data_IF_983886315310
#
_entry.id   IF_983886315310
#
_cell.length_a   1.000
_cell.length_b   1.000
_cell.length_c   1.000
_cell.angle_alpha   90.00
_cell.angle_beta   90.00
_cell.angle_gamma   90.00
#
_symmetry.space_group_name_H-M   'P 1'
#
loop_
_entity.id
_entity.type
_entity.pdbx_description
1 polymer ?
#
# COMPACT_ATOMS: atom_id res chain seq x y z
N UNK A 1 14.84 -28.86 -26.47
CA UNK A 1 14.23 -26.97 -25.79
C UNK A 1 14.38 -27.38 -24.78
N UNK A 2 15.52 -26.35 -23.69
CA UNK A 2 15.99 -26.63 -22.68
C UNK A 2 14.82 -26.50 -21.61
N UNK A 3 14.69 -27.54 -20.93
CA UNK A 3 13.81 -27.37 -19.57
C UNK A 3 13.97 -25.56 -18.76
N UNK A 4 12.84 -25.59 -19.13
CA UNK A 4 12.66 -24.00 -18.12
C UNK A 4 12.25 -24.66 -16.71
N UNK A 5 13.31 -24.53 -16.16
CA UNK A 5 13.29 -24.48 -14.61
C UNK A 5 12.48 -23.15 -14.01
N UNK A 6 12.23 -23.48 -12.73
CA UNK A 6 11.02 -22.05 -12.31
C UNK A 6 11.90 -21.45 -11.86
N UNK A 7 13.24 -21.42 -11.48
CA UNK A 7 14.53 -20.94 -10.85
C UNK A 7 14.49 -19.85 -12.05
N UNK A 8 15.12 -20.09 -12.98
CA UNK A 8 15.54 -19.42 -14.54
C UNK A 8 14.40 -18.39 -14.49
N UNK A 9 13.07 -18.32 -14.20
CA UNK A 9 12.46 -17.51 -14.18
C UNK A 9 12.52 -16.22 -13.19
N UNK A 10 13.40 -16.65 -11.97
CA UNK A 10 14.18 -15.23 -11.51
C UNK A 10 15.18 -14.69 -11.46
N UNK A 11 15.80 -15.76 -11.84
CA UNK A 11 17.23 -14.82 -12.14
C UNK A 11 17.88 -14.02 -12.96
N UNK A 12 16.59 -14.37 -14.48
CA UNK A 12 16.90 -13.34 -15.39
C UNK A 12 16.08 -11.97 -14.79
N UNK A 13 15.06 -11.57 -14.00
CA UNK A 13 14.78 -10.58 -13.33
C UNK A 13 15.86 -10.18 -11.98
N UNK A 14 16.68 -10.77 -12.11
CA UNK A 14 17.86 -10.00 -10.65
C UNK A 14 19.13 -10.42 -11.17
N UNK A 15 19.31 -10.61 -12.51
CA UNK A 15 20.88 -10.86 -13.14
C UNK A 15 21.81 -9.12 -13.06
N UNK A 16 22.48 -9.42 -12.44
CA UNK A 16 23.37 -8.43 -11.51
C UNK A 16 23.89 -7.11 -12.71
N UNK A 17 24.55 -8.43 -13.71
CA UNK A 17 24.66 -7.52 -15.61
C UNK A 17 23.84 -6.94 -15.84
N UNK A 18 22.58 -7.28 -16.14
CA UNK A 18 21.89 -6.31 -16.59
C UNK A 18 21.23 -5.48 -15.26
N UNK A 19 21.04 -5.29 -13.87
CA UNK A 19 21.22 -4.50 -13.71
C UNK A 19 22.09 -3.20 -13.77
N UNK A 20 23.48 -3.62 -14.02
CA UNK A 20 24.65 -2.94 -14.07
C UNK A 20 24.41 -2.02 -15.28
N UNK A 21 23.84 -3.03 -16.49
CA UNK A 21 23.50 -2.26 -18.10
C UNK A 21 22.45 -0.84 -17.73
N UNK A 22 22.01 -1.14 -17.05
CA UNK A 22 20.42 -0.13 -16.59
C UNK A 22 21.32 1.17 -15.93
N UNK A 23 21.58 0.67 -15.11
CA UNK A 23 22.71 1.99 -14.06
C UNK A 23 23.34 2.18 -14.92
N UNK A 24 24.42 2.26 -15.70
CA UNK A 24 25.02 3.15 -16.92
C UNK A 24 24.14 3.79 -17.76
N UNK A 25 23.54 3.07 -18.46
CA UNK A 25 22.30 3.40 -19.11
C UNK A 25 21.59 4.61 -18.79
N UNK A 26 21.08 4.65 -17.36
CA UNK A 26 20.23 5.69 -16.60
C UNK A 26 21.70 6.74 -16.27
N UNK A 27 23.19 6.59 -15.66
CA UNK A 27 23.92 7.68 -15.46
C UNK A 27 24.17 8.14 -16.93
N UNK A 28 24.14 7.80 -18.16
CA UNK A 28 24.36 8.40 -19.09
C UNK A 28 23.64 9.11 -19.69
N UNK A 29 22.06 8.66 -19.81
CA UNK A 29 21.06 10.31 -20.07
C UNK A 29 21.01 10.71 -18.77
N UNK A 30 21.10 10.43 -17.27
CA UNK A 30 21.10 11.89 -16.33
C UNK A 30 21.56 12.96 -16.11
N UNK A 31 23.09 12.73 -17.34
CA UNK A 31 23.75 13.89 -17.77
C UNK A 31 23.58 14.87 -18.91
N UNK A 32 22.12 14.57 -19.26
CA UNK A 32 21.46 15.16 -20.46
C UNK A 32 20.34 16.17 -19.44
N UNK A 33 19.78 15.87 -18.48
CA UNK A 33 18.87 16.24 -17.59
C UNK A 33 19.04 17.77 -17.55
N UNK A 34 18.28 18.43 -17.21
CA UNK A 34 18.49 19.77 -17.09
C UNK A 34 18.58 20.29 -15.46
N UNK A 35 17.41 19.11 -14.80
CA UNK A 35 17.39 19.68 -13.05
C UNK A 35 17.57 18.09 -12.71
N UNK A 36 18.37 17.95 -11.56
CA UNK A 36 17.91 16.73 -10.91
C UNK A 36 15.95 16.84 -10.66
N UNK A 37 15.94 15.04 -10.88
CA UNK A 37 14.37 14.61 -10.39
C UNK A 37 14.43 13.58 -9.28
N UNK A 38 12.81 13.99 -9.04
CA UNK A 38 12.64 12.90 -7.88
C UNK A 38 11.72 12.05 -8.17
N UNK A 39 11.91 10.78 -8.26
CA UNK A 39 10.78 9.72 -8.42
C UNK A 39 10.29 9.26 -7.59
N UNK A 40 8.86 9.02 -7.16
CA UNK A 40 8.11 8.78 -6.22
C UNK A 40 7.81 7.25 -6.71
N UNK A 41 8.25 6.22 -5.86
CA UNK A 41 7.21 5.36 -5.57
C UNK A 41 6.38 4.52 -5.08
N UNK A 42 5.29 4.43 -5.13
CA UNK A 42 3.62 4.28 -4.25
C UNK A 42 3.15 2.44 -4.11
N UNK A 43 4.57 2.22 -3.84
CA UNK A 43 3.75 0.71 -3.59
C UNK A 43 5.32 0.13 -2.97
N UNK A 44 4.71 -0.29 -1.47
CA UNK A 44 5.77 -0.60 -0.59
C UNK A 44 6.01 -2.23 -1.25
N UNK A 45 6.14 -3.17 -2.24
CA UNK A 45 7.10 -4.08 -2.88
C UNK A 45 8.49 -3.18 -3.54
N UNK A 46 8.04 -2.01 -4.39
CA UNK A 46 9.29 -1.30 -4.78
C UNK A 46 10.07 -1.05 -3.74
N UNK A 47 9.56 -0.05 -2.84
CA UNK A 47 10.59 0.29 -1.57
C UNK A 47 11.24 -0.85 -1.07
N UNK A 48 10.77 -2.18 -0.62
CA UNK A 48 11.67 -3.42 -0.50
C UNK A 48 12.24 -3.80 -1.47
N UNK A 49 11.79 -3.66 -2.71
CA UNK A 49 13.17 -4.17 -3.87
C UNK A 49 14.16 -3.17 -3.79
N UNK A 50 13.88 -1.93 -4.33
CA UNK A 50 14.84 -1.16 -3.75
C UNK A 50 16.20 -1.11 -2.78
N UNK A 51 15.30 -1.00 -1.85
CA UNK A 51 16.33 -0.76 -0.61
C UNK A 51 16.76 -2.52 -0.43
N UNK A 52 16.37 -3.78 -1.12
CA UNK A 52 16.92 -5.03 -0.96
C UNK A 52 18.16 -5.07 -1.31
N UNK A 53 18.01 -4.80 -2.89
CA UNK A 53 18.83 -4.64 -3.45
C UNK A 53 19.98 -3.35 -3.82
N UNK A 54 19.88 -2.53 -2.89
CA UNK A 54 20.65 -1.45 -2.92
C UNK A 54 20.79 -0.36 -4.25
N UNK A 55 19.87 -0.01 -5.13
CA UNK A 55 19.55 0.18 -5.94
C UNK A 55 19.51 1.96 -5.83
N UNK A 56 19.54 2.42 -5.35
CA UNK A 56 20.20 3.74 -5.21
C UNK A 56 21.57 4.04 -5.14
N UNK A 57 22.43 3.01 -4.44
CA UNK A 57 23.65 3.08 -4.64
C UNK A 57 24.28 2.97 -6.26
N UNK A 58 23.16 2.54 -7.20
CA UNK A 58 23.77 2.34 -8.68
C UNK A 58 23.05 3.52 -9.78
N UNK A 59 22.24 4.61 -8.92
CA UNK A 59 21.56 5.71 -9.46
C UNK A 59 22.74 7.21 -9.23
N UNK A 60 22.95 7.56 -10.45
CA UNK A 60 23.54 9.09 -10.36
C UNK A 60 22.83 9.79 -9.16
N UNK A 61 23.59 11.21 -8.88
CA UNK A 61 23.06 11.94 -7.87
C UNK A 61 22.05 13.08 -7.75
N UNK A 62 21.88 13.09 -9.35
CA UNK A 62 20.70 13.73 -9.64
C UNK A 62 19.28 12.57 -10.01
N UNK A 63 19.20 11.64 -10.11
CA UNK A 63 18.16 10.89 -9.71
C UNK A 63 17.78 10.21 -9.02
N UNK A 64 16.58 10.99 -8.39
CA UNK A 64 16.32 10.81 -6.53
C UNK A 64 15.49 10.03 -6.22
N UNK A 65 15.63 8.57 -4.90
CA UNK A 65 13.73 8.15 -4.81
C UNK A 65 13.67 8.68 -4.04
N UNK A 66 12.09 8.53 -3.58
CA UNK A 66 11.39 9.36 -2.95
C UNK A 66 9.93 7.70 -2.48
N UNK A 67 10.17 7.51 -1.38
CA UNK A 67 9.32 6.22 -0.68
C UNK A 67 7.99 7.19 -0.57
N UNK A 68 6.54 6.82 -1.11
CA UNK A 68 5.25 7.17 -0.91
C UNK A 68 4.64 6.04 0.26
N UNK A 69 3.37 5.91 0.13
CA UNK A 69 2.28 5.59 1.17
C UNK A 69 1.64 4.40 0.40
N UNK A 70 3.27 3.22 0.25
CA UNK A 70 2.86 2.17 -0.54
C UNK A 70 2.40 1.10 0.31
N UNK A 71 2.11 1.32 1.16
CA UNK A 71 1.54 -0.15 2.25
C UNK A 71 0.75 0.36 2.94
N UNK A 72 -0.42 -0.62 2.90
CA UNK A 72 -1.68 -0.76 2.72
C UNK A 72 -2.11 -0.02 4.80
N UNK A 73 -1.36 -1.09 5.69
CA UNK A 73 -0.83 -1.27 6.76
C UNK A 73 -0.34 0.10 7.64
N UNK A 74 0.66 0.58 6.61
CA UNK A 74 1.32 1.58 7.05
C UNK A 74 0.34 3.12 7.40
N UNK A 75 -0.47 3.48 6.12
CA UNK A 75 -1.36 4.28 6.18
C UNK A 75 -2.79 4.66 7.14
N UNK A 76 -3.01 2.92 7.63
CA UNK A 76 -4.16 3.16 8.30
C UNK A 76 -4.14 3.79 9.41
N UNK A 77 -5.14 4.68 9.87
CA UNK A 77 -5.20 6.01 10.40
C UNK A 77 -5.57 5.27 12.07
N UNK A 78 -5.60 5.84 13.19
CA UNK A 78 -5.38 5.16 14.36
C UNK A 78 -6.73 4.72 14.54
N UNK A 79 -7.50 5.86 15.07
CA UNK A 79 -8.75 5.62 15.07
C UNK A 79 -9.58 4.64 14.59
N UNK A 80 -8.92 3.87 13.27
CA UNK A 80 -9.28 2.83 12.56
C UNK A 80 -8.73 1.29 13.12
N UNK A 81 -7.71 1.65 13.36
CA UNK A 81 -7.11 0.67 14.68
C UNK A 81 -7.80 0.36 15.97
N UNK A 82 -8.18 1.38 16.64
CA UNK A 82 -9.07 1.68 17.68
C UNK A 82 -10.62 0.76 17.70
N UNK A 83 -10.86 1.28 16.34
CA UNK A 83 -12.44 0.68 15.73
C UNK A 83 -12.22 -0.79 16.09
N UNK A 84 -10.86 -1.82 15.65
CA UNK A 84 -10.81 -2.63 15.74
C UNK A 84 -10.49 -3.39 16.70
N UNK A 85 -9.97 -2.73 17.79
CA UNK A 85 -9.36 -2.86 18.96
C UNK A 85 -10.60 -3.42 20.01
N UNK A 86 -11.61 -2.09 19.96
CA UNK A 86 -12.59 -2.37 20.66
C UNK A 86 -13.95 -3.60 20.16
N UNK A 87 -14.14 -3.81 18.70
CA UNK A 87 -14.51 -4.78 18.03
C UNK A 87 -13.93 -5.88 18.92
N UNK A 88 -12.65 -6.35 18.67
CA UNK A 88 -12.54 -7.41 19.48
C UNK A 88 -12.17 -8.11 21.15
N UNK A 89 -12.60 -6.64 21.43
CA UNK A 89 -12.74 -6.71 22.83
C UNK A 89 -14.35 -7.50 23.56
N UNK A 90 -15.07 -7.37 22.50
CA UNK A 90 -16.46 -7.74 22.65
C UNK A 90 -16.69 -9.61 22.68
N UNK A 91 -17.31 -10.07 23.86
CA UNK A 91 -17.12 -11.25 24.04
C UNK A 91 -17.35 -12.85 23.21
N UNK A 92 -18.46 -11.83 22.34
CA UNK A 92 -19.32 -12.36 20.76
C UNK A 92 -18.97 -12.43 19.32
N UNK A 93 -17.72 -11.71 19.69
CA UNK A 93 -16.86 -11.21 18.49
C UNK A 93 -15.76 -12.01 18.16
N UNK A 94 -15.69 -12.53 16.99
CA UNK A 94 -13.86 -13.40 16.44
C UNK A 94 -13.37 -11.88 15.52
N UNK A 95 -12.51 -10.94 15.64
CA UNK A 95 -12.03 -9.90 14.80
C UNK A 95 -11.04 -11.02 13.99
N UNK A 96 -11.04 -10.88 12.74
CA UNK A 96 -10.53 -11.01 11.44
C UNK A 96 -9.65 -10.40 10.55
N UNK A 97 -8.40 -10.52 10.50
CA UNK A 97 -7.75 -9.53 9.95
C UNK A 97 -6.18 -10.14 8.73
N UNK A 98 -6.03 -9.49 8.18
CA UNK A 98 -4.75 -9.58 6.90
C UNK A 98 -3.40 -9.63 8.03
N UNK A 99 -2.67 -10.67 7.74
CA UNK A 99 -1.27 -10.56 7.78
C UNK A 99 -0.51 -9.61 9.14
N UNK A 100 0.05 -8.44 9.15
CA UNK A 100 0.55 -7.50 10.16
C UNK A 100 0.09 -6.26 10.38
N UNK A 101 -1.51 -6.08 9.69
CA UNK A 101 -2.34 -5.40 11.03
C UNK A 101 -2.87 -5.95 12.24
N UNK A 102 -2.27 -7.19 12.84
CA UNK A 102 -2.38 -7.22 14.04
C UNK A 102 -1.40 -6.34 14.80
N UNK A 103 -0.54 -6.54 14.63
CA UNK A 103 1.34 -5.26 15.23
C UNK A 103 0.82 -4.05 15.24
N UNK A 104 -0.30 -3.42 14.62
CA UNK A 104 -0.15 -1.93 13.97
C UNK A 104 -0.53 -1.27 15.86
N UNK A 105 0.13 -0.42 16.19
CA UNK A 105 -0.51 0.13 17.05
C UNK A 105 -1.43 1.45 16.89
N UNK A 106 -2.67 0.72 17.48
CA UNK A 106 -3.37 2.04 18.17
C UNK A 106 -3.52 2.37 19.54
N UNK A 107 -4.55 3.82 20.09
CA UNK A 107 -4.41 4.10 21.01
C UNK A 107 -4.39 3.34 22.25
N UNK A 108 -5.00 2.40 22.12
CA UNK A 108 -5.14 1.17 23.64
C UNK A 108 -4.51 -0.07 23.35
N UNK A 109 -3.46 0.01 22.29
CA UNK A 109 -2.66 -1.03 22.00
C UNK A 109 -2.93 -1.35 20.75
N UNK A 110 -2.42 -2.60 20.61
CA UNK A 110 -2.47 -3.01 18.96
C UNK A 110 -3.34 -4.51 18.98
N UNK A 111 -4.02 -5.04 18.07
CA UNK A 111 -4.64 -6.25 18.42
C UNK A 111 -3.55 -7.22 18.66
N UNK A 112 -2.79 -7.70 18.79
CA UNK A 112 -1.88 -8.41 19.33
C UNK A 112 -1.84 -8.19 20.83
N UNK A 113 -2.08 -7.09 21.08
CA UNK A 113 -2.08 -6.99 23.03
C UNK A 113 -3.56 -6.79 22.99
N UNK A 114 -4.66 -6.89 22.61
CA UNK A 114 -6.07 -7.11 22.66
C UNK A 114 -6.26 -8.67 23.10
N UNK A 115 -5.27 -9.37 21.93
CA UNK A 115 -5.21 -10.89 22.23
C UNK A 115 -4.67 -11.43 23.06
N UNK A 116 -4.10 -10.86 23.63
CA UNK A 116 -2.95 -11.06 25.51
C UNK A 116 -4.51 -10.90 26.13
N UNK A 117 -4.99 -9.88 26.08
CA UNK A 117 -5.91 -9.64 27.22
C UNK A 117 -7.13 -10.58 26.77
N UNK A 118 -7.37 -11.72 26.24
CA UNK A 118 -8.38 -12.26 25.61
C UNK A 118 -9.06 -12.11 24.68
N UNK A 119 -8.82 -11.09 23.76
CA UNK A 119 -9.64 -11.50 23.02
C UNK A 119 -9.44 -12.28 21.64
N UNK A 120 -10.81 -12.78 20.89
CA UNK A 120 -10.63 -14.04 19.78
C UNK A 120 -10.15 -12.73 18.45
N UNK A 121 -8.70 -12.94 18.53
CA UNK A 121 -8.22 -11.88 17.35
C UNK A 121 -7.18 -12.93 16.50
N UNK A 122 -8.18 -13.37 15.21
CA UNK A 122 -7.46 -14.36 14.52
C UNK A 122 -7.06 -13.34 12.95
N UNK A 123 -5.63 -14.37 12.30
CA UNK A 123 -5.56 -13.52 10.85
C UNK A 123 -5.73 -14.55 10.03
N UNK A 124 -5.70 -14.46 8.83
CA UNK A 124 -5.74 -15.17 8.33
C UNK A 124 -4.81 -14.77 6.55
N UNK A 125 -4.96 -16.01 5.71
CA UNK A 125 -4.34 -15.24 4.50
C UNK A 125 -5.34 -15.19 3.33
N UNK A 126 -6.25 -15.63 3.59
CA UNK A 126 -7.82 -15.36 2.22
C UNK A 126 -8.46 -15.03 3.40
N UNK A 127 -9.54 -14.00 2.83
CA UNK A 127 -10.49 -13.82 3.81
C UNK A 127 -11.59 -14.66 3.28
N UNK A 128 -11.50 -15.48 2.46
CA UNK A 128 -12.72 -16.75 2.47
C UNK A 128 -12.45 -17.92 3.31
N UNK A 129 -11.41 -18.12 4.57
CA UNK A 129 -11.24 -18.51 5.72
C UNK A 129 -12.51 -17.78 6.86
N UNK A 130 -12.70 -16.76 6.37
CA UNK A 130 -13.85 -16.18 7.14
C UNK A 130 -15.26 -16.99 7.17
N UNK A 131 -15.78 -17.79 6.34
CA UNK A 131 -16.49 -18.85 6.27
C UNK A 131 -16.54 -20.02 6.93
N UNK A 132 -15.40 -20.68 6.70
CA UNK A 132 -15.10 -21.42 7.85
C UNK A 132 -15.16 -21.03 9.06
N UNK A 133 -14.74 -20.10 9.90
CA UNK A 133 -14.32 -19.67 10.93
C UNK A 133 -15.94 -19.41 11.47
N UNK A 134 -16.66 -18.20 10.64
CA UNK A 134 -17.99 -18.42 11.13
C UNK A 134 -18.52 -19.95 11.36
N UNK A 135 -18.51 -20.69 10.41
CA UNK A 135 -19.33 -22.17 10.39
C UNK A 135 -18.96 -22.86 11.50
N UNK A 136 -17.95 -22.46 12.36
CA UNK A 136 -17.65 -23.24 13.80
C UNK A 136 -17.68 -22.68 14.47
N UNK A 137 -18.03 -21.42 14.06
CA UNK A 137 -18.22 -20.62 15.60
C UNK A 137 -19.93 -20.13 15.66
N UNK A 138 -21.04 -20.52 15.04
CA UNK A 138 -22.41 -20.34 14.46
C UNK A 138 -22.85 -19.31 16.08
N UNK A 139 -22.66 -19.32 17.18
CA UNK A 139 -22.63 -18.32 18.53
C UNK A 139 -22.10 -17.28 18.35
N UNK A 140 -20.92 -16.59 17.71
CA UNK A 140 -20.29 -15.56 17.45
C UNK A 140 -20.49 -15.17 16.16
N UNK A 141 -20.25 -13.43 16.14
CA UNK A 141 -20.15 -12.81 14.92
C UNK A 141 -18.63 -12.54 14.70
N UNK A 142 -18.47 -13.04 13.38
CA UNK A 142 -16.87 -13.19 13.03
C UNK A 142 -17.29 -11.62 11.91
N UNK A 143 -16.20 -10.64 12.34
CA UNK A 143 -15.88 -9.61 11.97
C UNK A 143 -14.54 -9.52 10.96
N UNK A 144 -14.64 -9.04 9.76
CA UNK A 144 -13.22 -9.20 8.69
C UNK A 144 -13.06 -8.11 8.88
N UNK A 145 -11.99 -7.41 9.54
CA UNK A 145 -11.55 -5.89 8.85
C UNK A 145 -10.65 -6.37 8.30
N UNK A 146 -11.49 -5.78 6.87
CA UNK A 146 -10.69 -5.72 5.54
C UNK A 146 -9.79 -4.27 5.35
N UNK A 147 -8.52 -4.90 5.15
CA UNK A 147 -7.35 -3.97 4.56
C UNK A 147 -6.89 -3.74 3.34
N UNK A 148 -6.38 -2.75 2.51
CA UNK A 148 -5.68 -2.53 1.34
C UNK A 148 -5.98 -2.32 0.29
N UNK A 149 -5.06 -2.36 -0.80
CA UNK A 149 -5.55 -1.47 -1.94
C UNK A 149 -6.47 -2.15 -2.72
N UNK A 150 -6.29 -1.76 -4.01
CA UNK A 150 -7.24 -2.25 -5.08
C UNK A 150 -6.67 -3.94 -5.60
N UNK A 151 -5.35 -3.95 -4.83
CA UNK A 151 -4.90 -5.22 -5.05
C UNK A 151 -5.63 -6.64 -3.92
N UNK A 152 -6.12 -6.40 -3.17
CA UNK A 152 -6.55 -7.51 -2.67
C UNK A 152 -8.60 -7.15 -2.18
N UNK A 153 -8.90 -5.52 -2.80
CA UNK A 153 -10.22 -5.47 -2.81
C UNK A 153 -11.21 -6.81 -3.33
N UNK A 154 -10.59 -7.19 -4.57
CA UNK A 154 -11.31 -8.14 -5.11
C UNK A 154 -11.62 -9.17 -4.68
N UNK A 155 -10.74 -9.97 -3.41
CA UNK A 155 -11.29 -10.87 -2.50
C UNK A 155 -11.64 -10.72 -1.22
N UNK A 156 -11.92 -9.08 -1.07
CA UNK A 156 -12.89 -8.88 0.17
C UNK A 156 -14.44 -9.05 -0.86
N UNK A 157 -14.65 -8.97 -1.69
CA UNK A 157 -15.61 -8.17 -2.59
C UNK A 157 -16.19 -10.05 -3.00
N UNK A 158 -15.11 -10.48 -3.48
CA UNK A 158 -16.10 -12.22 -3.27
C UNK A 158 -16.39 -13.09 -2.17
N UNK A 159 -15.79 -12.88 -0.77
CA UNK A 159 -16.11 -12.76 0.54
C UNK A 159 -17.77 -12.60 1.04
N UNK A 160 -17.67 -11.41 0.36
CA UNK A 160 -19.01 -10.17 0.69
C UNK A 160 -20.25 -11.03 -0.26
N UNK A 161 -19.87 -11.43 -1.46
CA UNK A 161 -20.72 -12.44 -2.31
C UNK A 161 -21.31 -13.65 -2.15
N UNK A 162 -20.11 -13.88 -1.95
CA UNK A 162 -20.82 -15.53 -1.04
C UNK A 162 -21.37 -15.72 0.70
N UNK A 163 -20.89 -14.58 1.27
CA UNK A 163 -21.80 -14.63 2.60
C UNK A 163 -23.50 -13.95 1.90
N UNK A 164 -23.69 -13.21 0.70
CA UNK A 164 -24.70 -12.58 0.53
C UNK A 164 -25.33 -14.00 0.19
N UNK A 165 -24.38 -14.86 -0.62
CA UNK A 165 -25.44 -15.80 -1.81
C UNK A 165 -25.69 -16.94 -0.77
N UNK A 166 -24.68 -17.17 -0.22
CA UNK A 166 -24.94 -18.47 1.12
C UNK A 166 -25.93 -17.70 2.34
N UNK A 167 -26.42 -16.66 2.41
CA UNK A 167 -26.91 -16.44 3.79
C UNK A 167 -26.22 -16.69 4.73
N UNK A 168 -25.21 -16.66 5.20
CA UNK A 168 -24.75 -16.02 6.26
C UNK A 168 -25.10 -15.42 7.70
N UNK A 169 -25.48 -16.00 8.68
CA UNK A 169 -25.73 -14.82 9.40
C UNK A 169 -24.60 -13.99 9.91
N UNK A 170 -23.81 -14.33 10.44
CA UNK A 170 -22.53 -14.16 11.48
C UNK A 170 -21.56 -13.68 10.92
N UNK A 171 -21.22 -13.49 9.78
CA UNK A 171 -19.92 -12.76 8.83
C UNK A 171 -20.78 -11.13 8.89
N UNK A 172 -19.46 -10.26 9.57
CA UNK A 172 -19.94 -8.71 9.21
C UNK A 172 -17.97 -8.22 8.87
N UNK A 173 -18.40 -6.63 8.15
CA UNK A 173 -17.16 -6.50 7.48
C UNK A 173 -17.19 -5.45 7.85
N UNK A 174 -15.75 -4.81 8.51
CA UNK A 174 -15.38 -3.42 9.23
C UNK A 174 -14.47 -3.09 7.58
N UNK A 175 -14.87 -2.36 7.05
CA UNK A 175 -14.08 -1.55 5.20
C UNK A 175 -13.14 -0.68 5.50
N UNK A 176 -12.26 -0.94 5.18
CA UNK A 176 -10.67 0.06 5.27
C UNK A 176 -10.22 -0.45 3.55
N UNK A 177 -10.21 -0.90 3.12
CA UNK A 177 -9.79 -0.54 1.52
C UNK A 177 -9.76 1.07 1.61
N UNK A 178 -8.75 1.05 0.33
CA UNK A 178 -8.34 2.57 0.05
C UNK A 178 -7.90 2.20 -1.41
N UNK A 179 -7.25 3.54 -2.40
CA UNK A 179 -7.14 3.42 -3.37
C UNK A 179 -6.07 4.73 -4.00
N UNK A 180 -4.90 4.41 -4.60
CA UNK A 180 -3.90 4.96 -4.58
C UNK A 180 -3.75 6.00 -5.90
N UNK A 181 -4.94 6.37 -6.90
CA UNK A 181 -4.71 7.63 -7.84
C UNK A 181 -5.40 8.65 -6.75
N UNK A 182 -6.27 8.84 -5.72
CA UNK A 182 -6.43 9.66 -5.31
C UNK A 182 -5.70 10.42 -4.01
N UNK A 183 -4.64 9.34 -3.56
CA UNK A 183 -3.45 10.01 -2.58
C UNK A 183 -1.95 10.25 -3.31
N UNK A 184 -1.96 9.51 -4.33
CA UNK A 184 -1.04 10.73 -5.90
C UNK A 184 -1.23 11.91 -5.73
N UNK A 185 -3.04 12.23 -5.97
CA UNK A 185 -2.94 13.88 -6.33
C UNK A 185 -2.87 14.66 -5.15
N UNK A 186 -2.77 14.08 -4.06
CA UNK A 186 -2.97 14.87 -2.89
C UNK A 186 -1.38 14.88 -2.42
N UNK A 187 -0.40 13.85 -2.78
CA UNK A 187 0.96 14.23 -2.96
C UNK A 187 1.45 15.26 -3.37
N UNK A 188 0.95 15.79 -4.97
CA UNK A 188 1.39 16.19 -5.71
C UNK A 188 1.31 18.13 -5.22
N UNK A 189 0.06 18.06 -4.44
CA UNK A 189 -0.40 19.03 -3.97
C UNK A 189 0.88 20.34 -3.13
N UNK A 190 0.74 21.60 -3.08
CA UNK A 190 1.33 22.29 -1.95
C UNK A 190 2.94 21.64 -1.64
N UNK A 191 3.65 22.05 -2.59
CA UNK A 191 5.14 21.17 -2.36
C UNK A 191 6.38 22.62 -2.54
N UNK A 192 6.94 22.67 -2.00
CA UNK A 192 8.20 23.18 -2.33
C UNK A 192 9.19 22.74 -3.45
N UNK A 193 10.08 23.04 -4.04
CA UNK A 193 11.09 22.91 -5.35
C UNK A 193 11.59 22.13 -5.00
N UNK A 194 11.92 21.69 -3.32
CA UNK A 194 13.45 20.88 -3.00
C UNK A 194 12.46 19.62 -2.93
N UNK A 195 11.27 19.49 -2.80
CA UNK A 195 10.80 18.23 -2.19
C UNK A 195 9.67 17.74 -3.37
N UNK A 196 9.54 18.38 -4.46
CA UNK A 196 8.90 18.43 -5.86
C UNK A 196 8.96 16.92 -6.20
N UNK A 197 7.75 16.18 -6.25
CA UNK A 197 7.47 14.70 -7.02
C UNK A 197 7.80 15.12 -8.43
N UNK A 198 8.73 14.69 -9.41
CA UNK A 198 8.96 14.92 -10.67
C UNK A 198 7.96 13.91 -11.61
N UNK A 199 7.75 12.51 -11.19
CA UNK A 199 7.74 11.01 -11.58
C UNK A 199 7.27 10.82 -10.52
N UNK A 200 6.29 9.23 -11.42
CA UNK A 200 6.01 8.04 -10.27
C UNK A 200 6.51 6.76 -11.24
N UNK A 201 6.45 5.68 -10.05
CA UNK A 201 6.80 4.23 -10.20
C UNK A 201 5.76 3.59 -9.92
N UNK A 202 4.75 3.56 -11.22
CA UNK A 202 3.52 2.91 -11.06
C UNK A 202 3.50 1.46 -10.29
N UNK A 203 3.01 0.91 -9.40
CA UNK A 203 2.40 -0.41 -9.22
C UNK A 203 2.06 -1.06 -9.71
N UNK A 204 2.38 -2.40 -10.76
CA UNK A 204 1.90 -3.21 -10.90
C UNK A 204 0.55 -3.85 -10.59
N UNK A 205 0.87 -4.34 -9.07
CA UNK A 205 -0.24 -5.06 -8.36
C UNK A 205 -1.60 -3.96 -8.82
N UNK A 206 -1.49 -2.84 -8.35
CA UNK A 206 -2.68 -1.93 -8.42
C UNK A 206 -3.61 -2.07 -9.85
N UNK A 207 -2.15 -1.93 -10.70
CA UNK A 207 -2.68 -1.72 -12.36
C UNK A 207 -3.24 -3.45 -12.84
N UNK A 208 -3.07 -4.36 -12.33
CA UNK A 208 -3.29 -5.78 -12.48
C UNK A 208 -5.04 -5.93 -12.46
N UNK A 209 -5.18 -4.95 -11.68
CA UNK A 209 -6.93 -4.80 -11.55
C UNK A 209 -7.56 -3.65 -12.05
N UNK A 210 -6.96 -2.52 -11.92
CA UNK A 210 -7.47 -1.63 -12.12
C UNK A 210 -7.55 -0.64 -13.41
N UNK A 211 -6.08 -1.53 -13.92
CA UNK A 211 -5.89 -0.81 -15.23
C UNK A 211 -4.83 0.08 -15.03
N UNK A 212 -3.57 0.55 -16.20
CA UNK A 212 -3.00 2.03 -16.14
C UNK A 212 -3.70 2.87 -16.41
N UNK A 213 -4.81 2.92 -16.84
CA UNK A 213 -5.90 3.93 -16.94
C UNK A 213 -6.01 4.84 -16.10
N UNK A 214 -6.07 4.32 -14.83
CA UNK A 214 -6.07 5.15 -13.65
C UNK A 214 -5.06 6.22 -13.47
N UNK A 215 -3.88 6.22 -13.86
CA UNK A 215 -2.68 6.92 -14.08
C UNK A 215 -2.88 7.87 -15.05
N UNK A 216 -3.93 8.23 -15.86
CA UNK A 216 -3.90 9.35 -17.52
C UNK A 216 -4.00 10.50 -16.65
N UNK A 217 -4.54 10.71 -16.36
CA UNK A 217 -4.99 12.33 -15.37
C UNK A 217 -2.92 12.74 -15.09
N UNK A 218 -2.36 12.02 -14.51
CA UNK A 218 -1.13 12.39 -13.95
C UNK A 218 0.51 13.67 -15.51
N UNK A 219 0.02 12.52 -16.25
CA UNK A 219 0.56 13.43 -17.64
C UNK A 219 0.14 13.96 -17.84
N UNK A 220 -1.55 13.88 -18.20
CA UNK A 220 -2.24 14.83 -19.01
C UNK A 220 -2.89 16.12 -18.41
N UNK A 221 -2.67 16.07 -16.66
CA UNK A 221 -3.44 17.39 -16.29
C UNK A 221 -1.98 17.88 -15.08
N UNK A 222 -1.43 16.84 -14.43
CA UNK A 222 -0.37 16.95 -13.58
C UNK A 222 1.37 17.58 -13.81
N UNK A 223 1.52 17.02 -15.61
CA UNK A 223 2.68 17.08 -16.13
C UNK A 223 3.61 15.93 -15.29
N UNK A 224 3.07 14.69 -14.62
CA UNK A 224 3.97 14.15 -14.00
C UNK A 224 3.80 12.56 -14.79
N UNK A 225 5.05 12.57 -15.18
CA UNK A 225 5.31 11.07 -16.12
C UNK A 225 4.91 9.69 -15.32
N UNK A 226 4.49 8.54 -15.84
CA UNK A 226 4.07 7.41 -14.70
C UNK A 226 4.48 6.50 -16.02
N UNK A 227 5.36 5.66 -14.68
CA UNK A 227 5.41 4.32 -15.44
C UNK A 227 5.32 3.27 -14.66
N UNK A 228 4.41 2.34 -15.01
CA UNK A 228 3.89 1.26 -14.24
C UNK A 228 4.96 -0.13 -14.31
N UNK A 229 5.73 -0.58 -13.29
CA UNK A 229 7.05 -1.46 -13.13
C UNK A 229 5.75 -2.60 -12.64
N UNK A 230 6.94 -3.81 -12.71
CA UNK A 230 7.00 -4.85 -12.24
C UNK A 230 8.21 -4.39 -10.84
N UNK A 231 7.85 -5.83 -9.57
CA UNK A 231 9.11 -5.50 -8.38
C UNK A 231 10.14 -5.93 -8.42
N UNK A 232 10.79 -6.92 -9.72
CA UNK A 232 12.19 -6.66 -9.73
C UNK A 232 12.83 -6.38 -9.89
N UNK A 233 14.28 -6.27 -9.46
CA UNK A 233 15.13 -5.04 -9.43
C UNK A 233 15.71 -4.84 -10.84
N UNK A 234 15.57 -5.73 -12.02
CA UNK A 234 15.50 -5.16 -13.08
C UNK A 234 14.57 -4.97 -13.96
N UNK A 235 13.19 -5.17 -13.22
CA UNK A 235 12.19 -4.69 -13.47
C UNK A 235 12.09 -2.90 -13.50
N UNK A 236 12.34 -2.70 -11.80
CA UNK A 236 13.00 -1.46 -11.09
C UNK A 236 13.77 -0.47 -12.30
N UNK A 237 15.10 -1.11 -12.32
CA UNK A 237 15.54 -0.34 -13.38
C UNK A 237 15.40 0.21 -14.34
N UNK A 238 14.72 -0.92 -15.35
CA UNK A 238 13.87 -0.36 -16.43
C UNK A 238 13.02 0.52 -16.70
N UNK A 239 12.27 0.66 -15.67
CA UNK A 239 10.94 1.19 -15.53
C UNK A 239 11.81 2.78 -15.17
N UNK A 240 12.83 2.64 -14.31
CA UNK A 240 13.34 4.39 -14.06
C UNK A 240 14.34 4.98 -15.04
N UNK A 241 14.88 3.81 -15.77
CA UNK A 241 15.20 4.17 -17.07
C UNK A 241 14.65 4.98 -18.13
N UNK A 242 13.31 4.38 -18.10
CA UNK A 242 11.98 4.86 -18.81
C UNK A 242 11.87 6.20 -18.56
N UNK A 243 11.50 6.39 -17.03
CA UNK A 243 10.90 7.50 -16.45
C UNK A 243 12.63 8.71 -17.31
N UNK A 244 13.96 8.15 -16.59
CA UNK A 244 14.58 9.23 -16.99
C UNK A 244 15.21 9.85 -18.52
N UNK A 245 14.44 8.71 -19.56
CA UNK A 245 14.45 9.03 -21.10
C UNK A 245 13.37 9.55 -21.41
N UNK A 246 12.16 10.00 -20.78
CA UNK A 246 11.12 10.93 -20.78
C UNK A 246 11.55 12.34 -20.60
N UNK A 247 12.04 12.40 -19.61
CA UNK A 247 12.95 13.56 -18.81
C UNK A 247 13.78 14.62 -20.25
N UNK A 248 14.96 13.57 -20.95
CA UNK A 248 15.72 14.10 -21.57
C UNK A 248 15.25 14.18 -22.97
N UNK A 249 14.00 12.74 -23.38
CA UNK A 249 13.23 13.12 -24.53
C UNK A 249 12.21 14.47 -24.83
N UNK A 250 11.89 15.12 -23.73
CA UNK A 250 10.67 15.96 -23.18
C UNK A 250 9.65 15.53 -23.33
N UNK A 251 9.38 14.67 -22.88
CA UNK A 251 7.72 13.87 -23.11
C UNK A 251 7.48 13.71 -21.52
N UNK A 252 6.30 13.43 -21.17
CA UNK A 252 5.53 13.12 -20.19
C UNK A 252 4.29 12.40 -20.58
N UNK A 253 4.63 11.22 -20.16
CA UNK A 253 3.79 10.02 -20.98
C UNK A 253 3.81 8.86 -19.50
N UNK A 254 2.22 8.12 -20.00
CA UNK A 254 2.01 6.90 -19.00
C UNK A 254 2.50 6.00 -20.26
N UNK A 255 3.55 5.06 -18.99
CA UNK A 255 4.39 4.03 -19.98
C UNK A 255 3.78 2.43 -18.99
N UNK A 256 3.80 1.63 -19.48
CA UNK A 256 3.86 0.42 -19.12
C UNK A 256 5.09 -0.18 -19.28
N UNK A 257 6.14 -1.03 -18.38
CA UNK A 257 7.02 -1.76 -18.38
C UNK A 257 6.60 -3.08 -17.79
N UNK A 258 5.28 -3.26 -17.06
CA UNK A 258 5.25 -4.57 -16.87
C UNK A 258 4.48 -5.39 -18.02
N UNK A 259 4.56 -5.25 -18.95
CA UNK A 259 3.42 -5.58 -20.09
C UNK A 259 3.06 -7.20 -20.31
N UNK A 260 4.23 -7.54 -19.71
CA UNK A 260 3.92 -8.89 -19.38
C UNK A 260 2.28 -9.82 -18.79
N UNK A 261 2.03 -8.63 -17.84
CA UNK A 261 0.59 -8.74 -17.06
C UNK A 261 0.04 -7.39 -16.92
N UNK A 262 0.51 -6.27 -16.70
CA UNK A 262 -0.74 -5.09 -17.18
C UNK A 262 -0.80 -4.93 -18.30
N UNK A 263 -2.07 -4.12 -18.68
CA UNK A 263 -3.13 -3.76 -19.47
C UNK A 263 -3.73 -2.59 -19.50
N UNK A 264 -4.40 -1.78 -20.41
CA UNK A 264 -4.74 -1.14 -20.12
C UNK A 264 -6.09 -0.59 -19.20
N UNK A 265 -6.74 -1.48 -19.10
CA UNK A 265 -7.88 -1.41 -18.70
C UNK A 265 -8.10 -2.38 -17.51
N UNK A 266 -6.89 -3.04 -17.26
CA UNK A 266 -7.23 -4.34 -15.91
C UNK A 266 -8.11 -5.52 -16.28
N UNK A 267 -8.50 -5.56 -14.99
CA UNK A 267 -9.47 -6.58 -14.31
C UNK A 267 -10.74 -6.32 -14.60
N UNK A 268 -11.39 -5.79 -15.76
CA UNK A 268 -13.08 -6.00 -15.75
C UNK A 268 -13.63 -6.36 -15.06
N UNK A 269 -13.59 -8.16 -14.93
CA UNK A 269 -14.44 -8.61 -14.05
C UNK A 269 -14.32 -8.49 -12.47
N UNK A 270 -13.09 -8.16 -12.00
CA UNK A 270 -13.05 -7.86 -11.03
C UNK A 270 -12.90 -6.56 -10.54
N UNK A 271 -12.70 -5.43 -11.25
CA UNK A 271 -13.69 -4.12 -11.10
C UNK A 271 -14.80 -3.92 -11.07
N UNK A 272 -16.00 -4.52 -11.73
CA UNK A 272 -17.33 -4.91 -12.21
C UNK A 272 -17.91 -5.30 -10.35
N UNK A 273 -17.09 -6.71 -9.78
CA UNK A 273 -17.41 -7.18 -8.71
C UNK A 273 -17.24 -6.11 -7.35
N UNK A 274 -16.60 -5.54 -7.64
CA UNK A 274 -15.75 -4.00 -6.60
C UNK A 274 -16.67 -3.37 -6.59
N UNK A 275 -17.21 -2.88 -7.75
CA UNK A 275 -18.04 -1.89 -8.59
C UNK A 275 -19.99 -2.49 -7.64
N UNK A 276 -20.19 -3.76 -7.92
CA UNK A 276 -21.30 -4.51 -7.25
C UNK A 276 -21.70 -4.02 -5.62
N UNK A 277 -20.18 -4.04 -4.92
CA UNK A 277 -20.81 -4.26 -3.18
C UNK A 277 -19.84 -3.02 -2.56
N UNK A 278 -19.27 -2.00 -3.52
CA UNK A 278 -18.44 -1.25 -2.87
C UNK A 278 -18.72 0.38 -3.61
N UNK A 279 -18.59 1.46 -2.63
CA UNK A 279 -18.64 2.67 -2.72
C UNK A 279 -17.73 3.14 -2.68
N UNK A 280 -17.27 4.65 -3.19
CA UNK A 280 -16.18 5.47 -2.66
C UNK A 280 -17.03 6.59 -1.60
N UNK A 281 -16.26 6.50 0.00
CA UNK A 281 -16.22 6.99 0.95
C UNK A 281 -16.11 8.38 0.78
N UNK A 282 -16.37 9.70 0.62
CA UNK A 282 -16.32 11.20 0.74
C UNK A 282 -15.24 11.26 0.87
N UNK A 283 -14.39 11.03 1.94
CA UNK A 283 -13.54 11.23 2.63
C UNK A 283 -13.11 10.16 3.17
N UNK A 284 -11.63 9.75 2.99
CA UNK A 284 -10.65 8.71 4.10
C UNK A 284 -9.42 9.16 4.77
N UNK A 285 -9.50 9.12 5.87
CA UNK A 285 -7.93 9.52 6.27
C UNK A 285 -6.87 8.84 6.08
N UNK A 286 -5.78 9.15 6.14
CA UNK A 286 -4.82 8.57 5.36
C UNK A 286 -3.68 9.11 6.87
N UNK A 287 -2.85 7.83 7.66
CA UNK A 287 -2.28 8.16 8.36
C UNK A 287 -1.21 9.08 8.02
N UNK A 288 -0.95 10.04 8.85
CA UNK A 288 0.63 10.73 8.24
C UNK A 288 0.20 12.03 7.18
N UNK A 289 -1.24 11.49 6.61
CA UNK A 289 -1.20 11.95 5.04
C UNK A 289 -2.16 13.49 5.48
N UNK A 290 -3.17 12.74 6.03
CA UNK A 290 -4.59 14.02 6.04
C UNK A 290 -5.67 13.05 5.38
N UNK A 291 -6.50 14.01 5.21
CA UNK A 291 -7.89 13.69 4.43
C UNK A 291 -7.85 13.27 3.07
N UNK A 292 -7.97 12.22 2.26
CA UNK A 292 -8.09 12.08 1.08
C UNK A 292 -9.63 11.90 0.34
N UNK A 293 -9.41 13.00 -0.19
CA UNK A 293 -11.16 12.59 -1.04
C UNK A 293 -10.80 11.53 -2.15
N UNK A 294 -12.26 10.82 -1.85
CA UNK A 294 -12.76 9.90 -2.80
C UNK A 294 -11.57 8.63 -2.61
N UNK A 295 -10.73 8.65 -0.96
CA UNK A 295 -9.82 7.26 -1.89
C UNK A 295 -9.96 5.96 -0.87
N UNK A 296 -10.81 6.32 -0.37
CA UNK A 296 -11.61 4.96 0.68
C UNK A 296 -13.06 4.44 0.61
N UNK A 297 -12.89 3.11 0.15
CA UNK A 297 -14.23 2.36 -0.08
C UNK A 297 -14.93 2.25 1.40
N UNK A 298 -16.39 1.80 0.93
CA UNK A 298 -17.64 1.33 2.01
C UNK A 298 -18.10 0.43 1.55
N UNK A 299 -19.00 -0.19 2.27
CA UNK A 299 -20.07 -1.43 1.56
C UNK A 299 -21.21 0.06 0.73
N UNK A 300 -21.78 -0.91 0.03
CA UNK A 300 -23.22 0.32 -0.71
C UNK A 300 -24.03 -0.14 0.39
N UNK A 301 -24.74 0.98 1.01
CA UNK A 301 -26.08 1.38 1.86
C UNK A 301 -26.86 -0.16 1.62
N UNK A 302 -27.20 -0.28 0.34
CA UNK A 302 -28.08 -1.87 0.76
C UNK A 302 -27.36 -3.03 1.14
N UNK A 303 -26.07 -2.92 1.30
CA UNK A 303 -25.55 -4.26 2.18
C UNK A 303 -25.63 -3.48 3.62
N UNK A 304 -25.90 -2.45 4.15
CA UNK A 304 -25.67 -2.14 5.64
C UNK A 304 -25.92 -3.17 7.01
N UNK A 305 -26.70 -3.98 6.71
CA UNK A 305 -26.77 -5.45 7.61
C UNK A 305 -26.05 -5.91 8.03
N UNK A 306 -24.47 -6.10 6.76
CA UNK A 306 -23.39 -6.70 6.90
C UNK A 306 -22.00 -5.42 7.39
N UNK A 307 -22.72 -4.50 7.40
CA UNK A 307 -21.40 -3.60 7.81
C UNK A 307 -21.12 -3.05 9.54
N UNK A 308 -20.44 -3.44 9.90
CA UNK A 308 -19.64 -3.36 11.40
C UNK A 308 -19.83 -2.22 12.18
N UNK A 309 -19.68 -1.20 11.04
CA UNK A 309 -19.35 0.33 11.27
C UNK A 309 -20.82 0.86 12.34
N UNK A 310 -21.70 0.22 11.09
CA UNK A 310 -23.18 0.97 11.30
C UNK A 310 -23.66 -0.05 12.35
N UNK A 311 -23.44 -1.44 12.86
CA UNK A 311 -23.91 -2.33 13.48
C UNK A 311 -23.27 -1.76 14.91
N UNK A 312 -22.38 -1.56 15.24
CA UNK A 312 -21.42 -1.10 16.20
C UNK A 312 -21.15 0.24 16.73
N UNK A 313 -21.91 1.31 15.92
CA UNK A 313 -21.44 2.76 15.32
C UNK A 313 -21.58 2.95 16.87
N UNK A 314 -22.51 2.62 18.16
CA UNK A 314 -22.29 3.43 19.64
C UNK A 314 -21.20 2.69 20.45
N UNK A 315 -20.51 1.80 19.78
CA UNK A 315 -19.43 1.51 20.79
C UNK A 315 -18.05 2.12 20.32
N UNK A 316 -18.11 2.39 18.57
CA UNK A 316 -16.78 2.61 18.04
C UNK A 316 -16.50 4.39 18.39
N UNK A 317 -15.16 4.69 18.81
CA UNK A 317 -14.49 5.79 18.88
C UNK A 317 -14.95 6.53 17.52
N UNK A 318 -14.99 7.61 18.53
CA UNK A 318 -15.33 8.85 16.70
C UNK A 318 -14.10 10.27 16.65
N UNK A 319 -13.30 9.54 17.57
CA UNK A 319 -12.55 11.11 17.91
C UNK A 319 -10.65 10.82 16.81
N UNK A 320 -10.92 11.97 16.21
CA UNK A 320 -9.00 12.18 15.50
C UNK A 320 -8.36 11.93 16.38
N UNK A 321 -7.26 10.99 16.17
CA UNK A 321 -6.48 10.21 17.02
C UNK A 321 -4.81 10.61 15.97
N UNK A 322 -3.92 11.32 16.48
CA UNK A 322 -2.70 11.53 16.58
C UNK A 322 -1.63 10.98 16.09
N UNK A 323 -0.83 10.53 15.92
CA UNK A 323 0.30 9.98 15.79
C UNK A 323 1.54 10.54 16.99
N UNK A 324 1.87 9.63 17.35
CA UNK A 324 3.47 10.12 18.43
C UNK A 324 3.72 10.59 17.95
N UNK A 325 4.08 11.98 18.58
CA UNK A 325 4.76 13.50 18.55
C UNK A 325 5.81 13.47 17.76
N UNK A 326 6.66 12.23 18.38
CA UNK A 326 8.40 12.14 17.72
C UNK A 326 8.67 11.23 16.45
N UNK A 327 7.38 11.17 16.17
CA UNK A 327 6.89 9.95 14.78
C UNK A 327 6.93 10.84 13.83
N UNK A 328 7.95 10.78 12.57
CA UNK A 328 8.04 11.38 11.51
C UNK A 328 6.82 10.84 10.39
N UNK A 329 6.56 9.88 10.16
CA UNK A 329 5.87 8.79 9.75
C UNK A 329 5.23 9.58 8.60
N UNK A 330 4.62 10.48 8.79
CA UNK A 330 4.30 11.39 7.87
C UNK A 330 4.79 12.25 7.13
N UNK A 331 5.88 12.47 7.35
CA UNK A 331 6.99 13.38 6.80
C UNK A 331 7.66 12.86 5.63
N UNK A 332 8.18 11.50 6.01
CA UNK A 332 8.40 10.23 5.28
C UNK A 332 6.91 9.78 4.17
N UNK A 333 6.32 9.18 4.31
CA UNK A 333 5.11 8.84 3.34
C UNK A 333 4.94 9.97 2.40
N UNK A 334 5.18 11.44 2.76
CA UNK A 334 5.05 12.69 1.72
C UNK A 334 6.14 12.83 0.85
N UNK A 335 7.63 11.85 1.17
CA UNK A 335 8.62 12.26 0.79
C UNK A 335 9.49 13.12 1.28
N UNK A 336 9.20 14.13 2.28
CA UNK A 336 9.84 15.20 2.69
C UNK A 336 11.14 14.69 3.52
N UNK A 337 11.03 13.31 4.11
CA UNK A 337 12.66 12.97 4.81
C UNK A 337 12.49 11.73 5.07
N UNK A 338 13.93 11.28 4.90
CA UNK A 338 14.06 9.96 5.15
C UNK A 338 14.20 9.07 6.38
N UNK A 339 13.91 8.05 6.57
CA UNK A 339 14.13 6.94 8.32
C UNK A 339 14.65 7.38 8.61
N UNK A 340 15.78 7.83 8.27
CA UNK A 340 17.48 8.18 8.85
C UNK A 340 17.18 9.63 9.87
N UNK A 341 16.40 10.67 9.23
CA UNK A 341 15.90 11.89 9.98
C UNK A 341 15.13 11.87 11.14
N UNK A 342 14.51 10.50 11.04
CA UNK A 342 13.79 10.04 12.53
C UNK A 342 14.26 10.31 13.75
N UNK A 343 14.22 10.96 14.82
CA UNK A 343 15.20 10.89 16.15
C UNK A 343 15.06 9.50 17.23
N UNK A 344 13.53 8.95 16.68
CA UNK A 344 13.45 7.43 17.42
C UNK A 344 13.59 6.41 16.27
N UNK A 345 14.21 6.55 15.10
CA UNK A 345 14.20 5.22 14.34
C UNK A 345 15.69 4.31 14.67
N UNK A 346 15.38 3.27 14.70
CA UNK A 346 16.41 2.18 15.55
C UNK A 346 16.88 2.28 16.61
N UNK A 347 16.12 3.13 17.58
CA UNK A 347 16.57 3.50 19.23
C UNK A 347 14.86 2.71 19.81
N UNK A 348 13.95 3.97 20.10
CA UNK A 348 12.86 3.48 20.58
C UNK A 348 12.06 3.11 19.23
N UNK A 349 12.41 3.26 18.31
CA UNK A 349 11.07 2.75 17.46
C UNK A 349 12.16 1.46 16.57
N UNK A 350 11.48 0.63 16.44
CA UNK A 350 12.22 -1.05 15.94
C UNK A 350 10.96 -2.10 15.67
N UNK A 351 11.33 -2.73 14.54
CA UNK A 351 10.49 -3.51 14.40
C UNK A 351 9.59 -4.13 15.32
N UNK A 352 10.47 -4.61 16.55
CA UNK A 352 9.73 -5.34 17.67
C UNK A 352 9.23 -4.72 18.95
N UNK A 353 9.61 -3.26 18.54
CA UNK A 353 8.78 -2.39 19.16
C UNK A 353 8.35 -0.61 18.55
N UNK A 354 7.19 -1.29 17.72
CA UNK A 354 7.03 -0.22 16.33
C UNK A 354 6.22 0.70 17.27
N UNK A 355 6.90 2.63 17.18
CA UNK A 355 5.62 3.48 17.48
C UNK A 355 5.14 4.10 16.29
N UNK A 356 5.84 4.15 15.12
CA UNK A 356 5.16 4.32 13.67
C UNK A 356 4.75 3.12 12.80
N UNK A 357 3.39 3.30 11.97
CA UNK A 357 3.15 2.06 12.02
C UNK A 357 4.15 1.84 10.57
N UNK A 358 4.63 2.75 9.39
CA UNK A 358 5.96 2.00 8.68
C UNK A 358 6.95 1.31 9.04
N UNK A 359 7.20 1.01 11.22
CA UNK A 359 8.44 0.24 10.86
C UNK A 359 7.69 -1.12 11.37
N UNK A 360 6.18 -1.21 11.30
CA UNK A 360 5.46 -3.09 11.14
C UNK A 360 5.68 -3.77 10.27
N UNK A 361 5.54 -3.20 8.74
CA UNK A 361 5.31 -4.17 7.62
C UNK A 361 6.86 -4.21 7.04
N UNK A 362 6.99 -4.92 6.57
CA UNK A 362 8.11 -4.92 5.49
C UNK A 362 8.33 -3.98 4.48
N UNK A 363 6.97 -3.59 4.17
CA UNK A 363 6.77 -2.95 2.77
C UNK A 363 6.73 -1.30 3.00
N UNK A 364 7.02 -1.09 4.61
CA UNK A 364 6.74 0.03 5.12
C UNK A 364 8.37 1.17 4.69
N UNK A 365 8.62 1.94 4.70
CA UNK A 365 9.70 2.85 4.44
C UNK A 365 10.82 2.42 5.81
N UNK A 366 9.86 2.72 6.56
CA UNK A 366 11.15 2.64 8.22
C UNK A 366 11.45 1.15 8.26
N UNK A 367 10.80 0.73 7.99
CA UNK A 367 11.06 -0.71 8.15
C UNK A 367 12.13 -1.38 7.36
N UNK A 368 11.78 -1.16 6.09
CA UNK A 368 12.82 -1.28 4.75
C UNK A 368 14.34 -1.04 5.21
N UNK A 369 14.54 0.67 5.52
CA UNK A 369 15.83 1.02 6.16
C UNK A 369 15.97 0.65 7.52
N UNK A 370 15.65 0.24 8.33
CA UNK A 370 15.84 -0.63 9.76
C UNK A 370 16.64 -1.92 8.54
N UNK A 371 16.10 -2.74 7.78
CA UNK A 371 16.44 -3.78 7.48
C UNK A 371 18.01 -3.95 6.72
N UNK A 372 17.78 -2.91 5.69
CA UNK A 372 18.74 -2.80 4.80
C UNK A 372 19.50 -1.34 4.27
N UNK A 373 19.33 -0.77 5.16
CA UNK A 373 19.64 0.74 5.45
C UNK A 373 21.22 1.05 5.48
N UNK A 374 21.85 -0.32 5.27
CA UNK A 374 23.47 -0.53 5.45
C UNK A 374 23.93 -0.41 4.02
N UNK A 375 22.88 -0.98 3.07
CA UNK A 375 23.24 -0.92 2.14
C UNK A 375 22.86 0.17 1.26
N UNK A 376 22.61 1.28 1.74
CA UNK A 376 22.23 2.58 0.71
C UNK A 376 22.58 3.73 1.59
#
# INVERSE_FOLDING_TARGET
MAELELKNLYDDFRDGKTIEAYAKLIAQDAKKLKKPINIMEVCGGHTHTIMKFGLPQLLPDNVNFIHGPGCPVCIMPKERIDHAYVLAMQEDVILVTLGDMIKVPGSNGSLQDARAKGADVRFVYSPMECLKIASENPTKRVIFFAIGFETTTPMTAVLVEQVIKLKVPNILFHINHVTVPEVMVELIADRDEEHQIDAFLGPSHVSVISGSKIYDKFPKEYQKPVVVTGFEPVDAMQGISMIVKQFVEERCELEIQYKRVVNYDGNLQAQALIEKYFEKRDIFRWRGIGDVAKSGLKLRDEFDAYNAEIIYDNILPKEEINDHKLCICGTILRGMAKPKDCTIFGTACKPTTPVGSCMVSSEGACAAYYKYGDLV
#
